data_IF_539413288551
#
_entry.id   IF_539413288551
#
_cell.length_a   1.000
_cell.length_b   1.000
_cell.length_c   1.000
_cell.angle_alpha   90.00
_cell.angle_beta   90.00
_cell.angle_gamma   90.00
#
_symmetry.space_group_name_H-M   'P 1'
#
loop_
_entity.id
_entity.type
_entity.pdbx_description
1 polymer ?
#
# COMPACT_ATOMS: atom_id res chain seq x y z
N UNK A 1 -13.11 -4.16 22.46
CA UNK A 1 -12.13 -3.34 21.63
C UNK A 1 -10.95 -4.08 20.74
N UNK A 2 -10.74 -4.92 20.92
CA UNK A 2 -9.54 -5.28 19.50
C UNK A 2 -9.84 -5.49 18.04
N UNK A 3 -11.34 -6.46 18.19
CA UNK A 3 -12.20 -6.38 17.12
C UNK A 3 -13.11 -5.33 16.35
N UNK A 4 -12.94 -4.28 17.38
CA UNK A 4 -13.45 -2.63 16.85
C UNK A 4 -12.23 -1.90 16.43
N UNK A 5 -11.13 -2.15 16.68
CA UNK A 5 -9.75 -1.72 16.09
C UNK A 5 -9.57 -2.49 15.00
N UNK A 6 -9.47 -3.53 14.57
CA UNK A 6 -9.23 -4.20 13.28
C UNK A 6 -10.23 -4.09 12.28
N UNK A 7 -11.37 -4.30 12.62
CA UNK A 7 -12.26 -3.93 11.45
C UNK A 7 -12.47 -2.84 10.87
N UNK A 8 -11.95 -1.19 12.00
CA UNK A 8 -11.63 0.14 11.66
C UNK A 8 -10.77 -0.04 11.41
N UNK A 9 -9.45 -0.60 11.18
CA UNK A 9 -8.24 -0.64 10.20
C UNK A 9 -8.75 -0.87 8.97
N UNK A 10 -9.50 -2.50 8.68
CA UNK A 10 -9.83 -2.97 7.43
C UNK A 10 -10.60 -1.96 6.52
N UNK A 11 -11.81 -0.86 7.48
CA UNK A 11 -12.54 -0.11 6.83
C UNK A 11 -11.96 0.78 6.16
N UNK A 12 -10.68 1.47 7.32
CA UNK A 12 -9.83 1.98 6.54
C UNK A 12 -8.82 2.30 5.58
N UNK A 13 -8.13 0.85 5.10
CA UNK A 13 -7.80 0.54 4.17
C UNK A 13 -8.33 0.19 2.60
N UNK A 14 -9.59 -0.42 3.07
CA UNK A 14 -10.79 -0.35 2.13
C UNK A 14 -11.06 0.70 1.58
N UNK A 15 -11.11 1.79 2.36
CA UNK A 15 -11.42 3.08 1.79
C UNK A 15 -9.94 3.82 0.90
N UNK A 16 -9.22 3.57 1.46
CA UNK A 16 -7.72 3.90 0.70
C UNK A 16 -7.72 2.80 -1.24
N UNK A 17 -7.59 2.08 -0.73
CA UNK A 17 -8.11 1.12 -2.46
C UNK A 17 -8.94 2.02 -2.77
N UNK A 18 -10.40 1.80 -2.72
CA UNK A 18 -11.20 2.81 -3.50
C UNK A 18 -10.87 3.75 -3.40
N UNK A 19 -10.21 4.62 -2.74
CA UNK A 19 -9.61 5.87 -3.16
C UNK A 19 -8.46 6.08 -4.49
N UNK A 20 -7.73 5.11 -3.97
CA UNK A 20 -6.69 4.62 -5.10
C UNK A 20 -7.34 4.59 -6.33
N UNK A 21 -8.34 3.19 -6.35
CA UNK A 21 -8.58 3.04 -7.67
C UNK A 21 -9.83 4.06 -8.46
N UNK A 22 -10.76 5.01 -7.68
CA UNK A 22 -11.11 6.52 -7.91
C UNK A 22 -10.27 7.22 -8.44
N UNK A 23 -9.27 7.91 -8.14
CA UNK A 23 -8.29 8.51 -8.31
C UNK A 23 -7.31 8.18 -9.49
N UNK A 24 -7.13 7.12 -9.96
CA UNK A 24 -6.56 6.77 -10.86
C UNK A 24 -7.41 6.63 -12.26
N UNK A 25 -8.62 5.97 -11.77
CA UNK A 25 -9.59 6.22 -12.89
C UNK A 25 -9.82 7.73 -13.64
N UNK A 26 -9.86 8.77 -12.92
CA UNK A 26 -10.08 10.37 -13.08
C UNK A 26 -9.11 10.30 -13.54
N UNK A 27 -7.67 10.19 -12.86
CA UNK A 27 -6.63 10.70 -13.57
C UNK A 27 -5.69 10.07 -15.23
N UNK A 28 -6.44 8.90 -15.02
CA UNK A 28 -5.80 7.94 -16.06
C UNK A 28 -4.26 7.62 -15.91
N UNK A 29 -3.83 7.92 -14.49
CA UNK A 29 -2.69 7.02 -13.97
C UNK A 29 -2.75 6.58 -12.95
N UNK A 30 -1.46 5.53 -12.47
CA UNK A 30 -1.69 4.40 -11.05
C UNK A 30 -1.49 5.41 -9.99
N UNK A 31 -2.25 5.00 -9.09
CA UNK A 31 -2.14 5.49 -7.53
C UNK A 31 -1.03 4.71 -7.02
N UNK A 32 -0.89 3.74 -6.90
CA UNK A 32 0.26 2.84 -6.21
C UNK A 32 1.48 2.59 -6.76
N UNK A 33 2.58 3.10 -6.13
CA UNK A 33 3.83 2.51 -6.54
C UNK A 33 4.14 1.16 -7.04
N UNK A 34 4.69 0.68 -7.83
CA UNK A 34 4.96 -1.29 -8.34
C UNK A 34 5.25 -1.78 -7.45
N UNK A 35 6.14 -1.17 -6.51
CA UNK A 35 6.95 -2.49 -5.78
C UNK A 35 5.98 -2.42 -4.22
N UNK A 36 5.47 -1.32 -3.84
CA UNK A 36 3.67 -1.61 -2.94
C UNK A 36 2.94 -2.24 -3.96
N UNK A 37 2.81 -2.53 -5.04
CA UNK A 37 1.82 -2.87 -5.56
C UNK A 37 1.92 -4.38 -5.41
N UNK A 38 3.03 -4.52 -6.07
CA UNK A 38 3.67 -6.02 -6.35
C UNK A 38 3.59 -6.73 -4.40
N UNK A 39 4.23 -6.02 -3.32
CA UNK A 39 4.10 -6.47 -2.14
C UNK A 39 2.68 -6.69 -1.70
N UNK A 40 1.75 -6.06 -2.14
CA UNK A 40 0.18 -5.94 -1.53
C UNK A 40 -0.13 -7.02 -2.74
N UNK A 41 0.07 -7.57 -3.70
CA UNK A 41 -0.52 -8.77 -4.26
C UNK A 41 -0.09 -9.82 -3.72
N UNK A 42 1.19 -10.03 -3.67
CA UNK A 42 1.59 -11.14 -2.91
C UNK A 42 1.16 -11.42 -1.77
N UNK A 43 1.20 -10.59 -0.88
CA UNK A 43 0.66 -10.61 0.61
C UNK A 43 -0.43 -11.17 0.55
N UNK A 44 -1.58 -10.21 0.36
CA UNK A 44 -2.89 -10.32 -0.08
C UNK A 44 -3.16 -12.28 -0.57
N UNK A 45 -2.07 -12.30 -1.51
CA UNK A 45 -2.40 -13.71 -1.96
C UNK A 45 -2.04 -15.29 -1.44
N UNK A 46 -0.92 -14.81 -0.41
CA UNK A 46 -0.47 -15.91 0.15
C UNK A 46 -0.99 -15.86 1.08
N UNK A 47 -1.75 -14.90 2.26
CA UNK A 47 -2.44 -15.43 3.08
C UNK A 47 -3.54 -15.09 3.24
N UNK A 48 -4.38 -15.31 1.61
CA UNK A 48 -5.45 -16.01 1.54
C UNK A 48 -5.87 -17.13 0.95
N UNK A 49 -4.38 -17.91 0.31
CA UNK A 49 -4.70 -19.06 -0.16
C UNK A 49 -3.16 -20.02 0.35
N UNK A 50 -2.17 -19.63 0.67
CA UNK A 50 -0.79 -20.16 0.84
C UNK A 50 -0.88 -20.48 2.31
N UNK A 51 -1.05 -19.65 2.92
CA UNK A 51 -0.68 -19.26 4.72
C UNK A 51 -2.58 -18.50 4.93
N UNK A 52 -3.53 -19.37 4.86
CA UNK A 52 -4.62 -18.48 4.98
C UNK A 52 -5.17 -18.33 6.19
N UNK A 53 -4.98 -16.96 7.00
CA UNK A 53 -5.90 -16.20 7.94
C UNK A 53 -6.90 -17.20 8.48
N UNK A 54 -6.63 -17.02 9.57
CA UNK A 54 -8.39 -17.63 10.13
C UNK A 54 -9.63 -16.50 9.90
N UNK A 55 -10.84 -17.05 10.05
CA UNK A 55 -11.85 -16.54 10.02
C UNK A 55 -11.80 -14.95 11.19
N UNK A 56 -12.19 -13.95 11.26
CA UNK A 56 -12.98 -13.35 9.91
C UNK A 56 -11.70 -12.57 8.49
N UNK A 57 -10.75 -12.75 9.10
CA UNK A 57 -9.39 -11.54 8.15
C UNK A 57 -9.35 -12.29 6.89
N UNK A 58 -9.99 -13.93 6.45
CA UNK A 58 -9.42 -14.73 5.41
C UNK A 58 -10.46 -13.34 4.35
N UNK A 59 -11.25 -13.29 4.77
CA UNK A 59 -12.32 -12.50 4.07
C UNK A 59 -12.35 -11.33 3.62
N UNK A 60 -11.78 -10.42 4.74
CA UNK A 60 -10.89 -8.98 3.97
C UNK A 60 -10.24 -9.39 3.23
N UNK A 61 -8.73 -10.13 3.09
CA UNK A 61 -7.63 -10.66 2.31
C UNK A 61 -8.29 -11.31 1.23
N UNK A 62 -9.21 -11.80 0.57
CA UNK A 62 -10.44 -12.09 -0.92
C UNK A 62 -10.58 -10.46 -1.12
N UNK A 63 -11.32 -9.92 -0.09
CA UNK A 63 -11.79 -8.34 -0.75
C UNK A 63 -10.61 -7.33 -1.13
N UNK A 64 -9.53 -7.29 -0.71
CA UNK A 64 -8.16 -6.67 -0.50
C UNK A 64 -7.74 -7.43 -1.63
N UNK A 65 -7.31 -8.25 -1.90
CA UNK A 65 -7.13 -8.77 -3.45
C UNK A 65 -7.92 -8.25 -4.71
N UNK A 66 -9.49 -8.41 -4.49
CA UNK A 66 -9.97 -8.13 -5.63
C UNK A 66 -9.75 -6.21 -5.73
N UNK A 67 -9.21 -5.61 -5.05
CA UNK A 67 -9.21 -4.42 -4.99
C UNK A 67 -7.59 -4.25 -5.39
N UNK A 68 -6.53 -4.55 -5.23
CA UNK A 68 -5.26 -4.86 -5.85
C UNK A 68 -5.04 -5.30 -7.19
N UNK A 69 -6.07 -6.74 -7.61
CA UNK A 69 -6.19 -6.88 -8.98
C UNK A 69 -6.64 -5.72 -9.69
N UNK A 70 -7.75 -4.89 -9.48
CA UNK A 70 -7.99 -3.48 -9.78
C UNK A 70 -7.01 -2.21 -9.98
N UNK A 71 -6.35 -2.46 -8.87
CA UNK A 71 -5.22 -1.14 -9.33
C UNK A 71 -4.24 -1.95 -10.04
N UNK A 72 -4.19 -2.94 -9.64
CA UNK A 72 -3.14 -3.80 -11.17
C UNK A 72 -3.20 -3.73 -12.47
N UNK A 73 -4.81 -3.99 -12.86
CA UNK A 73 -5.22 -3.03 -13.69
C UNK A 73 -5.19 -1.99 -14.38
N UNK A 74 -5.15 -0.54 -13.42
CA UNK A 74 -4.59 0.46 -13.71
C UNK A 74 -3.43 0.52 -13.70
N UNK A 75 -2.75 -0.06 -13.23
CA UNK A 75 -0.94 0.25 -13.18
C UNK A 75 -0.47 -0.11 -14.76
N UNK A 76 -0.98 -1.57 -15.30
CA UNK A 76 -0.71 -2.35 -16.43
C UNK A 76 -1.31 -1.52 -17.23
N UNK A 77 -2.33 -0.66 -17.43
CA UNK A 77 -2.86 0.38 -18.43
C UNK A 77 -2.55 1.55 -18.01
N UNK A 78 -2.07 2.18 -17.28
CA UNK A 78 -2.12 3.74 -17.51
C UNK A 78 0.12 3.69 -17.24
N UNK A 79 0.68 2.73 -16.40
CA UNK A 79 1.70 2.86 -15.68
C UNK A 79 3.33 2.64 -16.93
N UNK A 80 2.38 2.08 -18.42
CA UNK A 80 3.34 2.06 -19.98
C UNK A 80 3.25 3.31 -20.27
N UNK A 81 2.82 4.48 -20.34
CA UNK A 81 2.50 5.89 -20.96
C UNK A 81 3.95 6.79 -19.35
N UNK A 82 3.99 6.40 -18.67
CA UNK A 82 5.34 6.24 -17.97
C UNK A 82 6.73 5.98 -18.08
N UNK A 83 6.43 4.19 -18.74
CA UNK A 83 7.85 3.72 -19.32
C UNK A 83 8.67 4.86 -20.34
N UNK A 84 10.10 4.67 -19.79
CA UNK A 84 10.68 5.51 -20.55
C UNK A 84 10.18 5.19 -22.28
N UNK A 85 10.95 5.98 -23.23
CA UNK A 85 10.39 5.85 -24.59
C UNK A 85 11.90 5.23 -25.25
N UNK A 86 12.48 5.13 -24.74
CA UNK A 86 13.84 5.09 -25.02
C UNK A 86 14.07 3.41 -24.91
N UNK A 87 13.46 2.80 -24.08
CA UNK A 87 12.97 1.23 -23.77
C UNK A 87 12.09 0.78 -24.09
N UNK A 88 12.56 -1.03 -24.75
CA UNK A 88 11.35 -1.40 -24.84
C UNK A 88 10.32 -1.62 -24.79
N UNK A 89 8.78 -1.68 -24.66
CA UNK A 89 8.13 -2.18 -24.34
C UNK A 89 7.81 -3.39 -23.23
N UNK A 90 8.61 -4.76 -23.94
CA UNK A 90 8.17 -5.78 -22.88
C UNK A 90 8.83 -5.60 -21.50
N UNK A 91 9.86 -5.02 -21.25
CA UNK A 91 10.37 -4.58 -19.96
C UNK A 91 9.36 -4.00 -18.77
N UNK A 92 8.74 -3.58 -19.65
CA UNK A 92 7.44 -3.05 -18.31
C UNK A 92 6.82 -4.03 -18.16
N UNK A 93 6.73 -5.01 -18.29
CA UNK A 93 5.98 -6.27 -17.90
C UNK A 93 7.05 -7.37 -17.53
N UNK A 94 8.17 -7.00 -17.72
CA UNK A 94 8.91 -8.14 -17.02
C UNK A 94 9.53 -7.22 -15.49
N UNK A 95 9.77 -6.15 -15.86
CA UNK A 95 9.73 -5.31 -14.18
C UNK A 95 8.60 -5.87 -13.43
N UNK A 96 7.34 -5.57 -13.93
CA UNK A 96 6.02 -5.98 -12.98
C UNK A 96 6.11 -7.24 -12.73
N UNK A 97 6.61 -8.41 -13.24
CA UNK A 97 6.60 -9.55 -13.25
C UNK A 97 7.59 -10.16 -12.12
N UNK A 98 8.57 -9.55 -12.23
CA UNK A 98 10.03 -9.76 -11.58
C UNK A 98 10.06 -9.59 -10.03
N UNK A 99 9.23 -8.31 -9.95
CA UNK A 99 8.21 -7.41 -8.94
C UNK A 99 7.57 -8.33 -7.78
N UNK A 100 6.79 -8.91 -9.03
CA UNK A 100 5.60 -9.18 -8.03
C UNK A 100 6.73 -11.05 -7.86
N UNK A 101 7.10 -11.77 -8.19
CA UNK A 101 7.89 -13.12 -8.01
C UNK A 101 8.70 -12.25 -7.16
N UNK A 102 9.33 -11.76 -6.75
CA UNK A 102 10.02 -11.25 -5.90
C UNK A 102 9.55 -10.95 -4.63
N UNK A 103 8.36 -10.56 -4.55
CA UNK A 103 7.89 -9.80 -3.51
C UNK A 103 7.23 -11.04 -2.78
N UNK A 104 6.39 -12.02 -3.80
CA UNK A 104 5.76 -13.58 -3.66
C UNK A 104 6.72 -14.21 -2.51
N UNK A 105 8.28 -14.25 -3.28
CA UNK A 105 9.16 -15.22 -2.67
C UNK A 105 9.60 -14.46 -1.63
N UNK A 106 10.10 -13.41 -1.41
CA UNK A 106 10.47 -12.54 -0.02
C UNK A 106 9.17 -13.03 0.98
N UNK A 107 8.47 -12.48 1.20
CA UNK A 107 6.87 -12.22 2.00
C UNK A 107 7.54 -13.95 2.57
N UNK A 108 6.74 -14.67 1.73
CA UNK A 108 6.76 -16.42 1.50
C UNK A 108 7.96 -16.73 2.53
N UNK A 109 9.52 -16.37 2.05
CA UNK A 109 10.78 -16.49 2.82
C UNK A 109 10.68 -15.70 4.52
N UNK A 110 9.92 -14.72 4.40
CA UNK A 110 10.08 -13.65 5.80
C UNK A 110 9.23 -14.79 6.52
N UNK A 111 8.37 -15.22 6.31
CA UNK A 111 7.44 -15.97 7.28
C UNK A 111 8.08 -17.07 7.30
N UNK A 112 8.59 -17.88 6.73
CA UNK A 112 9.14 -19.02 7.31
C UNK A 112 10.49 -18.64 7.88
N UNK A 113 11.43 -17.89 7.58
CA UNK A 113 12.41 -17.57 8.72
C UNK A 113 12.13 -17.17 9.95
N UNK A 114 11.14 -16.31 10.16
CA UNK A 114 10.56 -16.22 11.66
C UNK A 114 9.50 -16.30 12.12
N UNK A 115 8.97 -17.96 11.63
CA UNK A 115 8.50 -18.93 11.73
C UNK A 115 7.36 -18.15 12.08
N UNK A 116 6.85 -17.20 10.95
CA UNK A 116 5.52 -16.03 11.33
C UNK A 116 4.25 -16.31 10.36
N UNK A 117 3.69 -16.85 10.42
CA UNK A 117 2.49 -17.34 9.21
C UNK A 117 1.09 -16.35 9.45
N UNK A 118 1.34 -15.65 10.36
CA UNK A 118 0.02 -14.49 10.67
C UNK A 118 0.42 -13.34 9.18
N UNK A 119 1.00 -13.02 8.93
CA UNK A 119 2.42 -12.42 8.01
C UNK A 119 2.12 -11.06 8.43
N UNK A 120 2.53 -10.56 10.06
CA UNK A 120 2.18 -9.11 10.37
C UNK A 120 3.79 -8.66 10.40
N UNK A 121 4.78 -9.19 9.89
CA UNK A 121 6.01 -8.73 10.22
C UNK A 121 6.17 -8.12 8.30
N UNK A 122 5.61 -8.41 7.42
CA UNK A 122 6.08 -9.01 5.96
C UNK A 122 4.55 -7.37 5.65
N UNK A 123 3.78 -7.90 6.41
CA UNK A 123 2.60 -6.31 6.44
C UNK A 123 3.31 -4.81 6.95
N UNK A 124 3.81 -4.63 7.80
CA UNK A 124 4.28 -3.61 8.14
C UNK A 124 5.30 -3.36 8.07
N UNK A 125 6.26 -4.30 7.28
CA UNK A 125 7.25 -3.84 6.58
C UNK A 125 7.19 -3.70 4.97
N UNK A 126 6.38 -4.08 4.49
CA UNK A 126 5.79 -2.82 3.51
C UNK A 126 5.13 -2.29 3.03
N UNK A 127 3.99 -1.79 4.26
CA UNK A 127 3.53 -0.73 4.45
C UNK A 127 4.77 0.64 4.60
N UNK A 128 5.68 0.25 5.57
CA UNK A 128 6.80 0.93 5.24
C UNK A 128 7.12 1.73 3.85
N UNK A 129 7.78 0.42 3.64
CA UNK A 129 8.12 0.72 2.21
C UNK A 129 7.26 1.46 1.11
N UNK A 130 5.96 1.27 1.25
CA UNK A 130 4.75 1.97 0.43
C UNK A 130 4.72 3.53 0.89
N UNK A 131 4.97 3.92 2.02
CA UNK A 131 4.82 5.32 3.12
C UNK A 131 6.37 5.76 2.04
N UNK A 132 7.67 5.24 1.93
CA UNK A 132 8.76 5.75 1.62
C UNK A 132 8.37 5.93 0.01
N UNK A 133 7.50 4.94 -0.90
CA UNK A 133 7.41 5.26 -2.02
C UNK A 133 6.50 6.10 -2.76
N UNK A 134 5.27 6.61 -1.48
CA UNK A 134 4.34 7.44 -1.84
C UNK A 134 4.80 8.84 -1.96
N UNK A 135 5.80 8.86 -1.08
CA UNK A 135 6.34 10.48 -0.95
C UNK A 135 7.50 10.32 -2.57
N UNK A 136 8.62 9.36 -2.35
CA UNK A 136 9.43 9.10 -4.00
C UNK A 136 8.24 9.34 -5.80
N UNK A 137 7.46 8.80 -5.43
CA UNK A 137 6.56 9.07 -6.45
C UNK A 137 5.91 10.63 -6.55
N UNK A 138 5.65 11.57 -5.63
CA UNK A 138 5.34 12.84 -5.40
C UNK A 138 6.45 13.25 -6.25
N UNK A 139 7.75 13.41 -5.73
CA UNK A 139 8.84 13.97 -6.56
C UNK A 139 9.13 13.50 -7.68
N UNK A 140 9.07 12.40 -8.03
CA UNK A 140 9.38 12.00 -9.33
C UNK A 140 8.60 12.14 -10.63
N UNK A 141 7.50 11.90 -10.69
CA UNK A 141 6.55 11.94 -11.39
C UNK A 141 5.75 13.02 -12.11
N UNK A 142 6.07 14.35 -11.64
CA UNK A 142 6.26 15.89 -11.51
C UNK A 142 4.50 16.35 -12.66
N UNK A 143 3.77 15.40 -11.41
CA UNK A 143 2.96 15.88 -11.47
C UNK A 143 1.76 15.09 -10.19
N UNK A 144 0.59 15.56 -9.72
CA UNK A 144 -0.19 14.78 -8.43
C UNK A 144 -0.95 13.51 -8.80
N UNK A 145 -0.91 13.25 -10.38
CA UNK A 145 -1.75 11.95 -10.47
C UNK A 145 -1.85 11.07 -9.97
N UNK A 146 -2.79 10.28 -9.88
CA UNK A 146 -3.01 9.35 -9.08
C UNK A 146 -2.37 9.11 -7.21
N UNK A 147 -2.60 10.75 -7.16
CA UNK A 147 -2.06 10.77 -5.48
C UNK A 147 -3.37 11.72 -5.41
N UNK A 148 -4.17 12.13 -3.76
CA UNK A 148 -4.86 12.70 -2.77
C UNK A 148 -4.27 12.57 -1.90
N UNK A 149 -5.25 13.88 -1.25
CA UNK A 149 -4.97 14.20 0.49
C UNK A 149 -6.04 12.87 1.45
N UNK A 150 -6.99 12.65 1.05
CA UNK A 150 -7.89 11.36 1.21
C UNK A 150 -6.80 9.93 1.16
N UNK A 151 -6.30 9.66 0.52
CA UNK A 151 -5.70 8.51 -0.10
C UNK A 151 -4.28 8.44 1.03
N UNK A 152 -3.88 9.58 1.54
CA UNK A 152 -2.72 9.65 2.51
C UNK A 152 -3.32 9.80 3.85
N UNK A 153 -4.33 10.27 4.33
CA UNK A 153 -5.33 10.31 5.26
C UNK A 153 -5.96 9.04 5.58
N UNK A 154 -6.72 8.51 4.84
CA UNK A 154 -7.25 6.83 5.09
C UNK A 154 -6.31 5.82 5.19
N UNK A 155 -5.03 5.83 4.55
CA UNK A 155 -3.63 5.11 4.87
C UNK A 155 -3.27 5.24 6.50
N UNK A 156 -3.28 6.16 6.32
CA UNK A 156 -2.37 6.48 7.74
C UNK A 156 -3.16 6.15 9.09
N UNK A 157 -4.42 6.53 8.58
CA UNK A 157 -5.45 6.48 9.93
C UNK A 157 -5.45 4.45 10.19
N UNK A 158 -5.66 4.09 8.67
CA UNK A 158 -5.87 2.39 9.02
C UNK A 158 -4.67 2.05 9.21
N UNK A 159 -3.33 2.45 9.30
CA UNK A 159 -2.46 1.62 9.69
C UNK A 159 -2.17 2.19 10.70
N UNK A 160 -2.15 3.38 11.59
CA UNK A 160 -2.75 4.03 13.38
C UNK A 160 -3.36 2.63 14.03
N UNK A 161 -4.56 2.00 13.59
CA UNK A 161 -5.17 1.52 14.11
C UNK A 161 -4.93 0.02 14.45
N UNK A 162 -3.95 -0.39 13.29
CA UNK A 162 -3.53 -1.83 13.19
C UNK A 162 -2.16 -1.57 14.10
N UNK A 163 -1.59 -0.22 14.34
CA UNK A 163 -0.26 -0.49 14.96
C UNK A 163 -0.35 -0.81 16.28
N UNK A 164 -1.67 -0.03 16.87
CA UNK A 164 -2.42 0.03 18.38
C UNK A 164 -2.74 -1.40 18.50
N UNK A 165 -3.00 -1.93 17.67
CA UNK A 165 -3.74 -3.99 17.79
C UNK A 165 -2.40 -4.13 17.82
N UNK A 166 -1.40 -4.47 17.16
CA UNK A 166 -0.20 -5.25 17.32
C UNK A 166 0.56 -4.51 18.44
N UNK A 167 0.76 -3.59 18.70
CA UNK A 167 1.18 -2.99 20.40
C UNK A 167 0.78 -3.90 20.89
N UNK A 168 -0.45 -3.77 21.43
CA UNK A 168 -1.31 -4.73 22.31
C UNK A 168 -1.22 -6.31 22.48
N UNK A 169 -0.94 -7.07 21.34
CA UNK A 169 -0.73 -8.34 20.90
C UNK A 169 1.01 -8.30 21.55
N UNK A 170 1.77 -7.53 20.57
CA UNK A 170 2.86 -7.82 20.69
C UNK A 170 3.99 -7.10 21.52
N UNK A 171 3.82 -5.83 22.74
CA UNK A 171 4.04 -5.13 23.06
C UNK A 171 6.05 -4.95 23.56
N UNK A 172 6.50 -6.18 23.53
CA UNK A 172 7.85 -6.56 23.29
C UNK A 172 8.71 -6.35 22.21
N UNK A 173 7.71 -6.42 21.08
CA UNK A 173 8.60 -6.66 19.38
C UNK A 173 9.07 -4.95 19.72
N UNK A 174 10.21 -5.01 19.30
CA UNK A 174 11.11 -3.61 19.41
C UNK A 174 11.08 -3.37 17.37
N UNK A 175 11.10 -4.20 16.87
CA UNK A 175 10.82 -4.27 15.16
C UNK A 175 10.25 -3.58 14.96
N UNK A 176 8.68 -4.46 15.23
CA UNK A 176 7.45 -3.56 15.26
C UNK A 176 7.22 -2.27 15.74
N UNK A 177 8.10 -2.01 16.94
CA UNK A 177 7.56 -0.60 17.49
C UNK A 177 8.43 0.39 16.67
N UNK A 178 9.80 -0.08 15.91
CA UNK A 178 10.15 0.49 15.22
C UNK A 178 9.90 0.94 13.80
N UNK A 179 8.91 -0.21 13.30
CA UNK A 179 7.92 -0.35 11.96
C UNK A 179 6.87 0.92 12.27
N UNK A 180 6.17 0.72 13.55
CA UNK A 180 5.07 1.42 13.37
C UNK A 180 5.29 3.06 13.53
N UNK A 181 6.09 3.48 14.33
CA UNK A 181 6.80 5.10 14.42
C UNK A 181 7.27 5.18 13.07
N UNK A 182 8.54 4.63 12.35
CA UNK A 182 8.72 4.33 10.77
C UNK A 182 7.46 5.11 10.00
N UNK A 183 6.65 4.55 9.91
CA UNK A 183 5.41 4.11 9.17
C UNK A 183 4.49 5.41 9.24
N UNK A 184 4.28 5.91 10.79
CA UNK A 184 3.69 6.79 11.18
C UNK A 184 4.22 8.24 10.67
N UNK A 185 6.24 8.48 11.04
CA UNK A 185 6.89 9.79 10.20
C UNK A 185 6.67 10.20 8.92
N UNK A 186 6.73 9.00 8.05
CA UNK A 186 6.56 9.39 6.68
C UNK A 186 4.98 9.14 6.18
N UNK A 187 4.63 8.67 6.93
CA UNK A 187 2.94 9.21 6.37
C UNK A 187 2.52 10.29 6.70
N UNK A 188 3.07 10.73 7.51
CA UNK A 188 2.87 12.07 8.13
C UNK A 188 3.50 13.12 7.17
N UNK A 189 5.04 12.99 7.22
CA UNK A 189 5.82 13.56 5.65
C UNK A 189 4.70 13.34 4.49
N UNK A 190 4.42 12.52 4.37
CA UNK A 190 3.45 12.35 2.67
C UNK A 190 2.49 13.13 2.53
N UNK A 191 1.46 13.30 3.64
CA UNK A 191 0.16 13.55 3.94
C UNK A 191 0.30 15.38 3.98
N UNK A 192 1.66 16.36 4.53
CA UNK A 192 2.32 17.43 4.69
C UNK A 192 2.75 17.76 3.38
N UNK A 193 3.85 17.05 2.69
CA UNK A 193 4.03 17.46 1.60
C UNK A 193 3.27 17.64 0.25
N UNK A 194 1.97 16.38 0.12
CA UNK A 194 1.27 16.31 -0.85
C UNK A 194 0.12 17.33 -0.23
N UNK A 195 -0.09 17.40 0.79
CA UNK A 195 -0.92 19.30 0.89
C UNK A 195 -0.32 20.08 0.27
N UNK A 196 1.06 20.36 1.20
CA UNK A 196 1.50 21.42 0.72
C UNK A 196 1.98 21.88 -1.35
N UNK A 197 2.24 20.69 -1.97
CA UNK A 197 2.15 20.54 -3.21
C UNK A 197 0.96 20.67 -3.75
N UNK A 198 -0.44 20.04 -3.19
CA UNK A 198 -1.24 20.75 -3.69
C UNK A 198 -2.21 22.41 -3.51
N UNK A 199 -1.92 22.94 -2.61
CA UNK A 199 -1.99 23.97 -2.33
C UNK A 199 -1.32 24.85 -3.06
N UNK A 200 -0.42 24.33 -3.35
CA UNK A 200 1.19 25.52 -4.38
C UNK A 200 0.26 24.92 -6.06
N UNK A 201 -0.23 24.28 -5.92
CA UNK A 201 -0.89 24.59 -7.28
C UNK A 201 -1.89 24.66 -7.58
N UNK A 202 -2.89 25.62 -6.59
CA UNK A 202 -4.04 26.30 -6.23
C UNK A 202 -4.90 24.81 -6.56
N UNK A 203 -5.06 23.48 -5.85
CA UNK A 203 -5.93 22.72 -5.88
C UNK A 203 -6.13 22.63 -4.31
N UNK A 204 -7.25 22.70 -4.27
CA UNK A 204 -7.91 22.45 -2.38
C UNK A 204 -7.99 20.97 -2.32
N UNK A 205 -7.12 20.79 -1.07
CA UNK A 205 -6.58 19.28 -1.22
C UNK A 205 -7.50 18.55 -0.77
N UNK A 206 -8.59 18.73 0.17
CA UNK A 206 -9.93 18.12 0.40
C UNK A 206 -11.44 18.26 -0.96
N UNK A 207 -10.95 18.67 -1.81
CA UNK A 207 -12.00 19.00 -3.00
C UNK A 207 -11.23 17.55 -4.27
N UNK A 208 -9.80 17.18 -3.89
CA UNK A 208 -9.58 16.55 -4.38
C UNK A 208 -9.07 14.93 -4.15
N UNK A 209 -9.89 14.74 -4.29
CA UNK A 209 -10.85 12.96 -4.49
C UNK A 209 -10.81 12.42 -5.77
#
# INVERSE_FOLDING_TARGET
MANSLLIGSGIFWTITYLLILRRGAKDKMYGMPLAALCANLAWEFIFAFVFPHPYPQRIINYIWLTFDLGIMAQYLSYGLREFPENLPKPFFYVKFLIGLLFSALLITYISIEFEEFIGYYAAFGQNLLMSVLFISMLFRRNSLGGQSAYIALFKMLGTILASIIFYLYFPKSYLLLLLFLAIFIYDLIYLFLLTFRLKKEGIRPWQHW
#
